data_IF_733276296380
#
_entry.id   IF_733276296380
#
_cell.length_a   1.000
_cell.length_b   1.000
_cell.length_c   1.000
_cell.angle_alpha   90.00
_cell.angle_beta   90.00
_cell.angle_gamma   90.00
#
_symmetry.space_group_name_H-M   'P 1'
#
loop_
_entity.id
_entity.type
_entity.pdbx_description
1 polymer ?
#
# COMPACT_ATOMS: atom_id res chain seq x y z
N UNK A 1 1.15 0.18 15.64
CA UNK A 1 1.41 -0.93 15.03
C UNK A 1 3.06 -0.54 14.27
N UNK A 2 3.70 -1.40 14.21
CA UNK A 2 5.27 -1.73 13.62
C UNK A 2 5.10 -2.98 13.01
N UNK A 3 4.82 -2.44 11.83
CA UNK A 3 5.07 -4.10 10.48
C UNK A 3 6.11 -4.15 10.45
N UNK A 4 6.45 -5.79 10.24
CA UNK A 4 7.82 -6.09 10.78
C UNK A 4 8.55 -5.95 8.90
N UNK A 5 9.26 -5.01 8.56
CA UNK A 5 9.87 -4.73 7.17
C UNK A 5 10.58 -6.27 6.60
N UNK A 6 10.54 -7.77 7.53
CA UNK A 6 10.58 -8.67 6.89
C UNK A 6 9.44 -9.16 6.42
N UNK A 7 7.98 -9.13 7.21
CA UNK A 7 6.40 -8.88 6.06
C UNK A 7 6.51 -8.54 5.16
N UNK A 8 6.90 -7.23 4.98
CA UNK A 8 6.55 -6.24 3.86
C UNK A 8 7.32 -6.68 2.90
N UNK A 9 8.71 -7.39 2.89
CA UNK A 9 9.56 -8.22 1.92
C UNK A 9 9.10 -9.30 1.35
N UNK A 10 7.83 -9.88 2.17
CA UNK A 10 7.86 -10.88 1.46
C UNK A 10 6.69 -10.74 0.57
N UNK A 11 5.29 -9.47 1.03
CA UNK A 11 4.27 -9.62 0.60
C UNK A 11 4.22 -8.63 -0.54
N UNK A 12 5.17 -7.29 -0.07
CA UNK A 12 5.48 -6.72 -1.00
C UNK A 12 6.08 -6.27 -2.41
N UNK A 13 5.66 -5.95 -3.71
CA UNK A 13 6.78 -6.08 -4.87
C UNK A 13 7.78 -4.98 -4.56
N UNK A 14 9.03 -4.83 -4.80
CA UNK A 14 9.82 -4.29 -5.27
C UNK A 14 9.04 -2.40 -5.69
N UNK A 15 8.74 -2.35 -6.34
CA UNK A 15 7.83 -0.46 -6.44
C UNK A 15 7.19 -0.61 -5.18
N UNK A 16 6.45 -1.42 -4.90
CA UNK A 16 5.42 -1.18 -3.62
C UNK A 16 6.20 -0.86 -2.45
N UNK A 17 7.34 -1.97 -2.30
CA UNK A 17 8.26 -1.30 -0.91
C UNK A 17 8.95 -0.18 -1.13
N UNK A 18 9.64 0.21 -2.47
CA UNK A 18 10.00 1.90 -2.34
C UNK A 18 8.86 2.90 -2.11
N UNK A 19 7.45 2.95 -2.49
CA UNK A 19 6.59 3.45 -2.31
C UNK A 19 5.73 3.50 -0.39
N UNK A 20 6.10 2.04 -0.13
CA UNK A 20 6.00 2.47 1.45
C UNK A 20 6.89 2.58 2.13
N UNK A 21 8.43 2.38 1.51
CA UNK A 21 9.09 3.79 2.24
C UNK A 21 8.93 4.92 2.89
N UNK A 22 8.97 5.24 0.92
CA UNK A 22 9.24 6.98 1.01
C UNK A 22 7.75 7.50 1.83
N UNK A 23 6.59 6.46 2.06
CA UNK A 23 5.72 6.89 3.14
C UNK A 23 5.66 6.94 4.35
N UNK A 24 7.59 6.60 4.92
CA UNK A 24 7.47 6.58 6.07
C UNK A 24 8.36 8.09 6.73
N UNK A 25 7.98 7.87 7.77
CA UNK A 25 8.89 8.81 8.76
C UNK A 25 10.60 9.21 8.59
N UNK A 26 11.17 9.87 8.52
CA UNK A 26 11.12 11.61 8.06
C UNK A 26 10.92 11.79 6.80
N UNK A 27 11.24 10.72 5.57
CA UNK A 27 10.97 11.44 4.26
C UNK A 27 9.60 12.06 3.87
N UNK A 28 8.64 11.48 4.32
CA UNK A 28 7.07 12.11 4.29
C UNK A 28 7.28 13.28 4.59
N UNK A 29 7.97 13.99 5.61
CA UNK A 29 7.66 15.47 6.29
C UNK A 29 8.56 16.14 5.18
N UNK A 30 9.27 15.87 4.71
CA UNK A 30 10.70 16.80 4.15
C UNK A 30 10.14 16.87 2.35
N UNK A 31 9.21 15.72 1.90
CA UNK A 31 8.72 15.80 0.69
C UNK A 31 7.53 16.75 0.77
N UNK A 32 7.18 17.41 -0.63
CA UNK A 32 6.85 18.78 -1.21
C UNK A 32 5.25 18.39 -1.38
N UNK A 33 4.34 19.28 -1.04
CA UNK A 33 2.88 18.97 -1.24
C UNK A 33 2.26 18.13 -2.61
N UNK A 34 2.78 18.37 -4.18
CA UNK A 34 2.62 17.73 -4.99
C UNK A 34 3.77 16.66 -4.78
N UNK A 35 4.64 16.31 -4.33
CA UNK A 35 5.41 14.96 -4.37
C UNK A 35 4.28 14.12 -3.31
N UNK A 36 3.76 14.26 -2.65
CA UNK A 36 3.20 13.69 -1.39
C UNK A 36 1.60 13.23 -2.41
N UNK A 37 1.14 14.51 -3.00
CA UNK A 37 -0.25 14.12 -3.96
C UNK A 37 0.39 12.74 -4.80
N UNK A 38 1.11 13.24 -5.54
CA UNK A 38 1.93 11.74 -6.46
C UNK A 38 2.15 10.36 -5.85
N UNK A 39 2.58 10.65 -4.78
CA UNK A 39 2.56 9.51 -3.74
C UNK A 39 1.79 9.05 -3.66
N UNK A 40 0.80 10.07 -2.88
CA UNK A 40 -0.90 8.92 -2.29
C UNK A 40 -1.52 8.67 -3.99
N UNK A 41 -1.18 9.24 -5.09
CA UNK A 41 -2.09 8.68 -6.03
C UNK A 41 -1.47 7.29 -7.12
N UNK A 42 0.30 7.10 -7.08
CA UNK A 42 0.82 5.61 -6.95
C UNK A 42 0.54 4.74 -5.96
N UNK A 43 0.23 5.27 -4.75
CA UNK A 43 -0.39 4.30 -3.78
C UNK A 43 -1.14 3.70 -3.86
N UNK A 44 -2.52 4.20 -4.22
CA UNK A 44 -4.03 4.10 -4.88
C UNK A 44 -4.11 3.00 -6.19
N UNK A 45 -3.07 3.54 -7.22
CA UNK A 45 -3.39 2.77 -8.30
C UNK A 45 -2.54 1.62 -7.97
N UNK A 46 -1.43 1.21 -7.19
CA UNK A 46 -0.98 0.23 -7.00
C UNK A 46 -2.09 -0.58 -5.77
N UNK A 47 -2.22 -0.08 -5.14
CA UNK A 47 -3.97 -0.60 -4.62
C UNK A 47 -4.41 -1.51 -5.35
N UNK A 48 -5.21 -0.55 -6.27
CA UNK A 48 -6.33 -1.25 -7.11
C UNK A 48 -5.60 -2.06 -8.60
N UNK A 49 -4.55 -2.05 -8.44
CA UNK A 49 -3.67 -3.07 -9.80
C UNK A 49 -3.83 -4.33 -8.55
N UNK A 50 -3.23 -4.25 -7.20
CA UNK A 50 -2.97 -5.71 -6.60
C UNK A 50 -4.37 -6.08 -6.46
N UNK A 51 -5.69 -5.12 -6.01
CA UNK A 51 -7.12 -5.96 -6.15
C UNK A 51 -7.32 -6.19 -7.14
N UNK A 52 -7.04 -5.53 -8.33
CA UNK A 52 -7.67 -5.91 -9.48
C UNK A 52 -6.93 -7.80 -10.26
N UNK A 53 -5.35 -8.14 -9.46
CA UNK A 53 -4.82 -8.95 -9.81
C UNK A 53 -5.35 -9.74 -8.82
N UNK A 54 -5.76 -9.98 -7.71
CA UNK A 54 -6.22 -10.85 -6.60
C UNK A 54 -7.80 -11.38 -7.11
N UNK A 55 -8.63 -10.35 -7.45
CA UNK A 55 -10.08 -10.45 -8.40
C UNK A 55 -9.93 -11.44 -9.72
N UNK A 56 -8.22 -11.60 -10.07
CA UNK A 56 -8.44 -12.54 -11.53
C UNK A 56 -7.50 -14.02 -11.24
N UNK A 57 -7.28 -13.60 -10.43
CA UNK A 57 -6.25 -14.87 -9.84
C UNK A 57 -7.08 -15.88 -8.80
N UNK A 58 -8.25 -15.19 -8.57
CA UNK A 58 -9.57 -15.75 -7.44
C UNK A 58 -10.47 -16.24 -8.32
N UNK A 59 -11.11 -16.06 -9.55
CA UNK A 59 -11.97 -17.06 -9.92
C UNK A 59 -11.40 -17.81 -10.97
N UNK A 60 -9.97 -17.89 -11.25
CA UNK A 60 -9.16 -19.16 -11.64
C UNK A 60 -8.82 -19.86 -10.74
N UNK A 61 -8.72 -20.05 -9.50
CA UNK A 61 -8.44 -21.00 -8.45
C UNK A 61 -9.47 -21.26 -7.21
N UNK A 62 -10.87 -20.97 -7.98
CA UNK A 62 -12.30 -21.40 -7.23
C UNK A 62 -12.64 -22.83 -6.68
N UNK A 63 -11.90 -23.49 -5.56
CA UNK A 63 -12.15 -24.85 -5.29
C UNK A 63 -10.63 -25.51 -4.34
N UNK A 64 -9.72 -24.53 -4.14
CA UNK A 64 -9.06 -25.23 -3.47
C UNK A 64 -8.07 -24.33 -2.80
N UNK A 65 -7.63 -25.04 -1.47
CA UNK A 65 -7.16 -24.73 -0.10
C UNK A 65 -5.42 -23.36 -0.41
N UNK A 66 -5.33 -23.76 -1.16
CA UNK A 66 -4.11 -22.71 -1.81
C UNK A 66 -5.39 -21.05 -1.55
N UNK A 67 -6.53 -21.32 -2.37
CA UNK A 67 -6.82 -20.13 -2.91
C UNK A 67 -6.57 -19.21 -0.93
N UNK A 68 -7.18 -19.82 -0.12
CA UNK A 68 -7.44 -19.24 1.70
C UNK A 68 -6.10 -18.84 1.64
N UNK A 69 -4.53 -19.33 1.52
CA UNK A 69 -3.53 -18.76 1.95
C UNK A 69 -3.15 -17.38 1.17
N UNK A 70 -3.68 -17.77 -0.28
CA UNK A 70 -3.55 -16.65 -0.88
C UNK A 70 -3.96 -15.17 -0.65
N UNK A 71 -5.50 -15.71 -0.43
CA UNK A 71 -6.40 -14.26 0.62
C UNK A 71 -5.42 -13.55 1.23
N UNK A 72 -5.06 -14.14 2.58
CA UNK A 72 -4.43 -13.42 3.56
C UNK A 72 -3.33 -13.34 3.05
N UNK A 73 -2.59 -13.62 2.33
CA UNK A 73 -1.30 -12.83 2.05
C UNK A 73 -1.71 -11.49 1.31
N UNK A 74 -2.62 -11.33 0.29
CA UNK A 74 -3.13 -10.16 -0.17
C UNK A 74 -4.30 -9.59 0.61
N UNK A 75 -4.60 -9.79 1.73
CA UNK A 75 -5.16 -9.18 2.77
C UNK A 75 -4.37 -8.10 3.93
N UNK A 76 -2.91 -8.97 3.65
CA UNK A 76 -2.15 -8.34 4.69
C UNK A 76 -1.46 -6.79 3.94
N UNK A 77 -1.07 -7.40 2.82
CA UNK A 77 -0.76 -6.60 1.46
C UNK A 77 -1.63 -5.31 1.44
N UNK A 78 -2.84 -5.58 1.50
CA UNK A 78 -4.00 -4.65 1.12
C UNK A 78 -3.70 -3.57 2.47
N UNK A 79 -3.48 -4.43 3.66
CA UNK A 79 -3.47 -3.69 5.00
C UNK A 79 -2.57 -2.82 5.26
N UNK A 80 -0.88 -3.04 4.54
CA UNK A 80 0.20 -2.52 4.49
C UNK A 80 -0.15 -1.25 3.41
N UNK A 81 -0.54 -1.12 2.45
CA UNK A 81 -0.99 -0.23 2.02
C UNK A 81 -1.43 0.70 1.84
N UNK A 82 -2.59 0.38 2.63
CA UNK A 82 -3.56 0.91 3.62
C UNK A 82 -3.19 1.87 4.65
N UNK A 83 -2.33 1.06 5.58
CA UNK A 83 -1.75 1.99 6.66
C UNK A 83 -0.96 2.93 5.89
N UNK A 84 0.01 2.87 4.58
CA UNK A 84 1.05 3.99 4.33
C UNK A 84 0.13 4.92 3.59
N UNK A 85 -0.92 4.71 3.03
CA UNK A 85 -2.33 5.86 3.01
C UNK A 85 -2.34 6.18 3.82
N UNK A 86 -2.82 5.87 5.06
CA UNK A 86 -3.13 6.69 6.47
C UNK A 86 -2.10 7.48 7.05
N UNK A 87 -0.82 7.62 7.10
CA UNK A 87 0.06 7.65 7.06
C UNK A 87 0.16 9.32 6.04
N UNK A 88 0.25 9.10 4.75
CA UNK A 88 0.48 9.83 3.47
C UNK A 88 -0.89 11.26 4.02
N UNK A 89 -2.09 10.57 4.57
CA UNK A 89 -3.61 11.78 4.41
C UNK A 89 -3.09 11.98 5.61
N UNK A 90 -2.66 11.50 6.81
CA UNK A 90 -2.22 12.44 8.02
C UNK A 90 -1.26 13.14 8.17
N UNK A 91 -0.48 13.07 7.01
CA UNK A 91 0.31 14.54 7.09
C UNK A 91 -0.46 15.46 6.13
N UNK A 92 -1.12 15.08 5.10
CA UNK A 92 -2.05 15.99 4.29
C UNK A 92 -3.06 16.83 5.24
N UNK A 93 -3.92 16.17 6.32
CA UNK A 93 -4.48 16.39 7.42
C UNK A 93 -3.50 17.44 8.34
N UNK A 94 -2.03 17.13 8.55
CA UNK A 94 -1.25 18.25 9.07
C UNK A 94 -0.87 19.33 8.50
N UNK A 95 -0.67 19.27 7.23
CA UNK A 95 -0.50 20.54 6.47
C UNK A 95 -1.00 21.09 5.75
N UNK A 96 -2.66 20.79 6.31
CA UNK A 96 -3.65 21.70 6.05
C UNK A 96 -4.21 21.57 4.34
N UNK A 97 -3.48 20.69 3.55
CA UNK A 97 -3.84 20.85 2.46
C UNK A 97 -5.09 20.20 2.10
N UNK A 98 -5.93 20.73 0.90
CA UNK A 98 -7.06 20.50 1.00
C UNK A 98 -6.48 18.93 0.15
N UNK A 99 -6.79 17.88 -0.09
CA UNK A 99 -6.81 16.72 -1.13
C UNK A 99 -7.78 16.77 -1.96
N UNK A 100 -7.17 17.30 -3.54
CA UNK A 100 -7.49 17.66 -4.09
C UNK A 100 -8.29 16.51 -5.02
#
# INVERSE_FOLDING_TARGET
>A
MAVNRRSEERLLDTDERKLVSGARYPELSEMKADDLRKLARALRERRDKATRSVSKGNRAAKGSDKAGQAERGNREKAGLIQSAIARVNKEFSRRGEARE
#
